data_IF_018558305600
#
_entry.id   IF_018558305600
#
_cell.length_a   1.000
_cell.length_b   1.000
_cell.length_c   1.000
_cell.angle_alpha   90.00
_cell.angle_beta   90.00
_cell.angle_gamma   90.00
#
_symmetry.space_group_name_H-M   'P 1'
#
loop_
_entity.id
_entity.type
_entity.pdbx_description
1 polymer ?
#
# COMPACT_ATOMS: atom_id res chain seq x y z
N UNK A 1 18.14 -29.72 -9.45
CA UNK A 1 17.90 -29.00 -8.28
C UNK A 1 17.42 -27.18 -9.07
N UNK A 2 17.50 -26.87 -9.73
CA UNK A 2 17.22 -25.34 -10.31
C UNK A 2 15.78 -25.95 -11.06
N UNK A 3 15.23 -27.15 -11.04
CA UNK A 3 13.47 -26.89 -11.75
C UNK A 3 12.85 -26.75 -10.12
N UNK A 4 13.33 -27.03 -9.17
CA UNK A 4 13.18 -27.28 -7.91
C UNK A 4 12.66 -26.03 -7.33
N UNK A 5 13.60 -25.27 -7.56
CA UNK A 5 13.94 -24.17 -6.50
C UNK A 5 12.79 -23.06 -7.70
N UNK A 6 13.10 -22.66 -8.92
CA UNK A 6 12.29 -22.24 -10.11
C UNK A 6 10.62 -22.75 -9.69
N UNK A 7 9.75 -24.09 -9.02
CA UNK A 7 8.45 -24.18 -9.20
C UNK A 7 8.40 -23.36 -7.71
N UNK A 8 9.40 -23.73 -6.86
CA UNK A 8 9.19 -22.65 -5.47
C UNK A 8 9.00 -21.39 -5.46
N UNK A 9 9.99 -20.74 -6.21
CA UNK A 9 9.66 -19.44 -6.69
C UNK A 9 8.19 -19.14 -7.26
N UNK A 10 7.75 -19.59 -8.55
CA UNK A 10 6.52 -19.46 -9.09
C UNK A 10 5.44 -19.55 -7.80
N UNK A 11 4.93 -20.36 -7.00
CA UNK A 11 4.40 -21.00 -5.86
C UNK A 11 4.22 -19.39 -5.06
N UNK A 12 5.50 -19.12 -4.58
CA UNK A 12 6.19 -18.52 -3.73
C UNK A 12 5.68 -17.00 -3.93
N UNK A 13 5.34 -16.35 -4.74
CA UNK A 13 5.29 -15.41 -6.24
C UNK A 13 3.43 -15.57 -5.78
N UNK A 14 2.58 -16.62 -6.28
CA UNK A 14 1.47 -16.78 -6.44
C UNK A 14 0.56 -16.42 -5.33
N UNK A 15 1.39 -16.95 -3.78
CA UNK A 15 1.04 -16.83 -2.82
C UNK A 15 0.92 -15.43 -2.52
N UNK A 16 1.84 -14.84 -2.97
CA UNK A 16 2.47 -13.75 -2.68
C UNK A 16 1.45 -12.39 -3.41
N UNK A 17 1.37 -12.87 -4.22
CA UNK A 17 -0.16 -12.30 -5.25
C UNK A 17 -1.24 -12.39 -4.58
N UNK A 18 -1.80 -13.44 -4.07
CA UNK A 18 -2.91 -13.72 -3.77
C UNK A 18 -2.96 -13.10 -2.32
N UNK A 19 -2.25 -12.80 -1.36
CA UNK A 19 -1.72 -11.88 0.19
C UNK A 19 -2.22 -10.49 -0.08
N UNK A 20 -1.24 -9.72 -1.31
CA UNK A 20 -1.53 -8.69 -1.61
C UNK A 20 -2.81 -8.48 -2.24
N UNK A 21 -3.30 -9.08 -3.15
CA UNK A 21 -5.18 -9.01 -3.35
C UNK A 21 -5.98 -9.09 -1.86
N UNK A 22 -5.68 -10.03 -1.30
CA UNK A 22 -6.22 -10.06 0.26
C UNK A 22 -6.08 -8.43 0.92
N UNK A 23 -5.22 -7.98 1.20
CA UNK A 23 -5.02 -7.40 2.01
C UNK A 23 -5.20 -5.58 1.39
N UNK A 24 -5.25 -5.91 -0.01
CA UNK A 24 -6.24 -4.47 -0.72
C UNK A 24 -7.63 -4.62 -0.73
N UNK A 25 -8.65 -6.02 -0.90
CA UNK A 25 -10.00 -6.14 -0.28
C UNK A 25 -10.02 -5.85 1.13
N UNK A 26 -9.18 -6.16 1.91
CA UNK A 26 -9.61 -5.79 3.04
C UNK A 26 -9.37 -4.68 3.37
N UNK A 27 -8.36 -4.03 2.90
CA UNK A 27 -7.79 -2.48 3.14
C UNK A 27 -9.55 -1.59 2.47
N UNK A 28 -9.95 -2.10 1.43
CA UNK A 28 -10.93 -1.36 0.71
C UNK A 28 -12.35 -1.03 1.73
N UNK A 29 -12.92 -3.10 1.92
CA UNK A 29 -13.97 -3.43 2.93
C UNK A 29 -13.83 -2.60 3.86
N UNK A 30 -12.76 -2.26 4.72
CA UNK A 30 -12.75 -1.96 6.14
C UNK A 30 -13.11 -0.36 5.66
N UNK A 31 -12.67 0.24 5.14
CA UNK A 31 -12.92 1.67 5.09
C UNK A 31 -13.66 2.27 4.25
N UNK A 32 -14.15 1.37 3.00
CA UNK A 32 -15.23 1.35 2.44
C UNK A 32 -16.48 1.41 2.98
N UNK A 33 -16.80 0.85 4.16
CA UNK A 33 -17.82 0.34 4.92
C UNK A 33 -18.26 1.41 5.94
N UNK A 34 -17.18 2.30 6.12
CA UNK A 34 -17.52 3.43 6.59
C UNK A 34 -18.25 4.37 6.22
N UNK A 35 -19.51 4.89 6.11
CA UNK A 35 -20.31 5.77 5.86
C UNK A 35 -19.94 7.40 6.01
N UNK A 36 -18.57 7.72 6.25
CA UNK A 36 -17.80 8.94 6.39
C UNK A 36 -16.39 8.76 5.85
N UNK A 37 -16.27 8.70 4.47
CA UNK A 37 -14.78 8.79 3.89
C UNK A 37 -14.32 10.10 4.64
N UNK A 38 -13.29 9.88 4.99
CA UNK A 38 -12.73 11.40 4.87
C UNK A 38 -11.61 11.67 4.21
N UNK A 39 -11.65 13.04 3.57
CA UNK A 39 -10.57 13.24 2.46
C UNK A 39 -9.05 12.88 2.64
N UNK A 40 -9.05 12.51 3.57
CA UNK A 40 -7.57 12.00 3.51
C UNK A 40 -7.45 10.78 4.33
N UNK A 41 -8.46 10.06 4.27
CA UNK A 41 -8.74 8.23 4.21
C UNK A 41 -8.48 7.63 3.05
N UNK A 42 -9.32 8.47 1.74
CA UNK A 42 -9.40 8.60 0.34
C UNK A 42 -7.83 8.83 -0.37
N UNK A 43 -7.20 9.59 0.30
CA UNK A 43 -5.85 9.63 -0.32
C UNK A 43 -4.90 8.74 0.15
N UNK A 44 -5.03 7.78 1.70
CA UNK A 44 -3.99 6.47 2.03
C UNK A 44 -4.58 5.47 1.42
N UNK A 45 -5.78 5.19 0.72
CA UNK A 45 -6.24 4.44 -0.27
C UNK A 45 -5.90 4.05 -1.28
N UNK A 46 -6.03 5.74 -1.84
CA UNK A 46 -4.97 5.76 -3.10
C UNK A 46 -3.11 5.28 -3.33
N UNK A 47 -3.15 5.72 -2.17
CA UNK A 47 -1.67 5.77 -2.05
C UNK A 47 -0.88 4.32 -1.77
N UNK A 48 -2.17 3.70 -0.81
CA UNK A 48 -1.54 2.29 -0.62
C UNK A 48 -1.96 1.39 -2.17
N UNK A 49 -2.73 1.68 -2.46
CA UNK A 49 -2.83 1.14 -3.99
C UNK A 49 -1.50 1.65 -5.17
N UNK A 50 -1.09 2.94 -4.99
CA UNK A 50 -0.06 2.88 -5.63
C UNK A 50 0.98 2.14 -5.20
N UNK A 51 1.50 2.29 -4.61
CA UNK A 51 2.29 1.23 -3.41
C UNK A 51 1.94 -0.03 -3.98
N UNK A 52 1.32 -0.43 -4.21
CA UNK A 52 1.28 -1.67 -4.65
C UNK A 52 1.22 -2.14 -6.10
N UNK A 53 0.65 -1.36 -6.84
CA UNK A 53 0.56 -0.77 -8.25
C UNK A 53 2.19 -1.27 -8.75
N UNK A 54 3.25 0.01 -8.12
CA UNK A 54 4.65 0.15 -8.37
C UNK A 54 5.36 -0.89 -7.63
N UNK A 55 5.15 -1.72 -6.72
CA UNK A 55 6.02 -3.00 -6.01
C UNK A 55 5.26 -4.29 -7.28
N UNK A 56 4.16 -3.90 -8.31
CA UNK A 56 4.12 -5.35 -9.08
C UNK A 56 4.37 -4.82 -10.22
N UNK A 57 4.68 -3.22 -10.46
CA UNK A 57 5.61 -3.17 -12.30
C UNK A 57 7.18 -3.42 -12.06
N UNK A 58 7.60 -3.11 -10.72
CA UNK A 58 9.00 -3.35 -10.44
C UNK A 58 9.36 -4.64 -10.04
N UNK A 59 8.37 -5.82 -9.65
CA UNK A 59 8.66 -7.42 -10.22
C UNK A 59 8.77 -7.54 -11.62
N UNK A 60 7.62 -6.89 -12.23
CA UNK A 60 7.29 -7.75 -14.07
C UNK A 60 7.64 -7.10 -14.74
N UNK A 61 8.91 -5.73 -14.43
CA UNK A 61 9.76 -4.75 -15.33
C UNK A 61 11.42 -5.16 -14.78
N UNK A 62 11.24 -5.94 -13.36
CA UNK A 62 12.51 -6.50 -12.49
C UNK A 62 13.80 -4.95 -12.67
N UNK A 63 12.87 -3.99 -12.64
CA UNK A 63 13.17 -2.51 -12.72
C UNK A 63 13.53 -1.65 -11.36
N UNK A 64 14.47 -1.45 -10.46
CA UNK A 64 14.51 -1.04 -9.00
C UNK A 64 14.38 0.50 -9.10
N UNK A 65 14.33 1.01 -10.10
CA UNK A 65 14.29 2.90 -10.12
C UNK A 65 13.01 3.17 -9.59
N UNK A 66 12.02 2.43 -9.64
CA UNK A 66 10.91 3.00 -9.03
C UNK A 66 10.54 2.38 -7.88
N UNK A 67 11.65 1.94 -7.08
CA UNK A 67 11.90 2.23 -5.34
C UNK A 67 11.90 3.69 -4.91
N UNK A 68 12.71 4.77 -5.50
CA UNK A 68 12.51 5.69 -4.97
C UNK A 68 11.25 6.31 -5.04
N UNK A 69 10.27 7.08 -6.17
CA UNK A 69 9.02 7.37 -5.92
C UNK A 69 8.29 6.07 -4.73
N UNK A 70 8.52 5.06 -4.71
CA UNK A 70 7.63 3.83 -3.65
C UNK A 70 7.95 4.25 -2.22
N UNK A 71 9.50 5.10 -2.22
CA UNK A 71 9.82 5.41 -0.50
C UNK A 71 9.50 6.90 -0.42
N UNK A 72 9.23 7.64 -1.56
CA UNK A 72 8.69 9.21 -1.54
C UNK A 72 7.09 8.84 -0.59
N UNK A 73 6.33 8.19 -1.65
CA UNK A 73 4.72 7.77 -1.46
C UNK A 73 4.78 7.52 0.32
N UNK A 74 5.56 6.52 0.63
CA UNK A 74 5.70 6.02 2.08
C UNK A 74 5.89 7.27 3.13
N UNK A 75 6.64 8.27 3.15
CA UNK A 75 7.00 9.50 3.72
C UNK A 75 6.19 10.56 3.41
N UNK A 76 5.92 10.40 2.72
CA UNK A 76 4.73 11.68 2.64
C UNK A 76 3.52 11.25 3.00
N UNK A 77 3.03 9.69 3.33
CA UNK A 77 1.67 9.19 4.04
C UNK A 77 2.30 9.16 5.39
N UNK A 78 3.57 9.05 5.77
CA UNK A 78 4.09 9.30 7.49
C UNK A 78 3.38 10.56 7.65
N UNK A 79 4.15 11.61 6.87
CA UNK A 79 3.76 12.87 7.27
C UNK A 79 2.12 13.28 7.37
N UNK A 80 1.47 12.95 6.39
CA UNK A 80 -0.07 12.99 6.39
C UNK A 80 -0.58 12.36 7.53
N UNK A 81 -0.09 11.49 8.02
CA UNK A 81 -0.19 10.58 9.44
C UNK A 81 -0.77 11.48 10.71
N UNK A 82 0.98 11.56 10.48
CA UNK A 82 1.22 12.83 11.80
C UNK A 82 0.70 14.11 11.36
N UNK A 83 0.92 14.87 10.91
CA UNK A 83 -0.46 16.33 10.23
C UNK A 83 -1.77 15.60 10.77
N UNK A 84 -2.32 14.97 10.38
CA UNK A 84 -3.82 14.72 10.77
C UNK A 84 -4.08 14.39 11.75
N UNK A 85 -3.33 13.60 12.47
CA UNK A 85 -3.28 13.64 14.28
C UNK A 85 -3.31 14.73 15.04
N UNK A 86 -2.11 15.74 14.31
CA UNK A 86 -1.97 17.14 15.55
C UNK A 86 -3.11 17.54 14.74
N UNK A 87 -3.41 18.09 13.55
CA UNK A 87 -4.84 18.22 13.59
C UNK A 87 -6.07 18.38 14.24
N UNK A 88 -6.70 16.98 14.44
CA UNK A 88 -6.97 16.59 15.41
C UNK A 88 -7.05 16.70 16.97
N UNK A 89 -5.94 16.87 17.19
CA UNK A 89 -5.25 16.98 18.68
C UNK A 89 -5.63 18.34 19.15
N UNK A 90 -5.51 19.80 17.94
CA UNK A 90 -5.95 21.40 17.87
C UNK A 90 -7.14 21.24 17.86
N UNK A 91 -7.93 20.98 17.70
CA UNK A 91 -9.67 21.22 16.87
C UNK A 91 -10.49 20.15 18.28
N UNK A 92 -9.87 19.57 19.11
CA UNK A 92 -10.64 18.83 20.56
C UNK A 92 -10.23 19.93 21.94
N UNK A 93 -8.96 20.70 21.69
CA UNK A 93 -8.26 21.86 22.59
C UNK A 93 -8.64 23.44 22.68
N UNK A 94 -9.60 23.82 21.17
CA UNK A 94 -10.17 24.68 20.93
C UNK A 94 -11.86 25.03 21.21
#
# INVERSE_FOLDING_TARGET
MEMLIALIAILGMGVFYALLAYYLIRLISKKAFRRTITKVETIEILVWLAIVFFGIVMIVKQTWHLLLPVVLLLVSMINLRRSNRKYREMNNNG
#
